data_IF_241798795084
#
_entry.id   IF_241798795084
#
_cell.length_a   1.000
_cell.length_b   1.000
_cell.length_c   1.000
_cell.angle_alpha   90.00
_cell.angle_beta   90.00
_cell.angle_gamma   90.00
#
_symmetry.space_group_name_H-M   'P 1'
#
loop_
_entity.id
_entity.type
_entity.pdbx_description
1 polymer ?
#
# COMPACT_ATOMS: atom_id res chain seq x y z
N UNK A 1 -16.89 -1.83 -0.41
CA UNK A 1 -15.99 -0.75 -0.65
C UNK A 1 -15.87 -0.43 -2.14
N UNK A 2 -16.51 1.01 -2.89
CA UNK A 2 -15.75 1.36 -3.79
C UNK A 2 -14.12 1.72 -4.39
N UNK A 3 -13.72 1.63 -5.59
CA UNK A 3 -12.11 1.19 -5.91
C UNK A 3 -11.30 2.96 -4.79
N UNK A 4 -12.34 3.94 -4.73
CA UNK A 4 -11.84 4.88 -3.87
C UNK A 4 -12.02 4.97 -2.56
N UNK A 5 -13.00 4.21 -2.15
CA UNK A 5 -12.72 4.26 -0.88
C UNK A 5 -12.01 3.19 0.00
N UNK A 6 -11.41 1.99 -1.02
CA UNK A 6 -10.31 1.24 -0.62
C UNK A 6 -9.52 2.18 -0.21
N UNK A 7 -9.00 2.49 -1.71
CA UNK A 7 -7.89 3.57 -1.96
C UNK A 7 -7.63 4.77 -0.55
N UNK A 8 -8.57 5.25 0.12
CA UNK A 8 -8.71 5.69 1.07
C UNK A 8 -8.54 5.40 2.52
N UNK A 9 -9.05 3.96 2.60
CA UNK A 9 -9.24 2.95 3.78
C UNK A 9 -7.73 2.44 3.74
N UNK A 10 -6.63 2.29 2.32
CA UNK A 10 -5.26 1.59 2.56
C UNK A 10 -4.76 2.30 3.26
N UNK A 11 -4.93 3.97 2.85
CA UNK A 11 -3.72 5.13 3.16
C UNK A 11 -3.97 5.35 4.41
N UNK A 12 -5.05 5.46 5.36
CA UNK A 12 -4.70 5.19 6.96
C UNK A 12 -4.60 4.25 7.43
N UNK A 13 -3.81 3.40 6.56
CA UNK A 13 -3.29 2.33 7.13
C UNK A 13 -1.70 2.13 7.15
N UNK A 14 -0.94 3.17 6.08
CA UNK A 14 0.46 3.38 5.99
C UNK A 14 1.07 4.01 6.29
N UNK A 15 1.72 3.68 8.02
CA UNK A 15 2.32 4.44 8.69
C UNK A 15 4.03 4.32 8.44
N UNK A 16 5.06 4.82 8.34
CA UNK A 16 6.13 5.40 7.74
C UNK A 16 7.04 6.46 9.18
N UNK A 17 8.08 5.78 9.19
CA UNK A 17 9.20 6.57 9.22
C UNK A 17 10.57 6.79 8.13
N UNK A 18 9.86 6.79 7.01
CA UNK A 18 11.01 7.10 5.82
C UNK A 18 10.96 8.85 5.88
N UNK A 19 12.30 9.43 5.24
CA UNK A 19 12.96 10.78 5.03
C UNK A 19 11.96 11.54 4.20
N UNK A 20 10.62 11.32 3.99
CA UNK A 20 10.37 12.08 2.49
C UNK A 20 10.59 12.45 1.49
N UNK A 21 11.96 12.09 0.83
CA UNK A 21 12.50 11.81 -0.05
C UNK A 21 11.57 11.26 -1.69
N UNK A 22 11.92 11.09 -2.31
CA UNK A 22 11.47 10.94 -3.41
C UNK A 22 11.53 9.89 -4.04
N UNK A 23 12.43 8.25 -3.10
CA UNK A 23 12.20 7.02 -2.99
C UNK A 23 10.76 6.74 -1.99
N UNK A 24 10.81 7.40 -0.93
CA UNK A 24 9.57 7.12 0.07
C UNK A 24 8.55 7.98 -0.37
N UNK A 25 8.25 8.26 -0.83
CA UNK A 25 6.84 9.40 -1.69
C UNK A 25 6.66 8.29 -2.41
N UNK A 26 7.56 7.77 -3.34
CA UNK A 26 6.86 6.78 -5.09
C UNK A 26 6.59 5.68 -3.90
N UNK A 27 7.37 5.10 -2.79
CA UNK A 27 7.08 3.54 -2.08
C UNK A 27 5.16 3.80 -1.39
N UNK A 28 5.21 4.78 -0.83
CA UNK A 28 4.22 5.25 -0.25
C UNK A 28 2.34 5.10 -1.71
N UNK A 29 3.10 6.02 -2.26
CA UNK A 29 1.87 6.23 -3.41
C UNK A 29 2.06 4.72 -3.81
N UNK A 30 2.68 3.75 -3.97
CA UNK A 30 2.24 2.45 -4.66
C UNK A 30 1.76 1.67 -3.98
N UNK A 31 2.52 1.77 -2.84
CA UNK A 31 1.88 1.17 -1.47
C UNK A 31 0.42 0.98 -1.18
N UNK A 32 -0.18 1.92 -1.13
CA UNK A 32 -1.66 2.09 -1.16
C UNK A 32 -2.67 1.83 -2.11
N UNK A 33 -1.88 1.33 -3.03
CA UNK A 33 -2.80 0.42 -4.11
C UNK A 33 -2.54 -1.23 -4.33
N UNK A 34 -1.19 -1.26 -3.26
CA UNK A 34 -0.84 -2.46 -3.18
C UNK A 34 -1.68 -3.42 -1.43
N UNK A 35 -2.47 -2.23 -0.89
CA UNK A 35 -2.80 -2.53 0.41
C UNK A 35 -4.07 -2.68 0.11
N UNK A 36 -4.74 -1.94 -0.81
CA UNK A 36 -6.31 -1.27 -0.86
C UNK A 36 -6.36 -2.99 -1.34
N UNK A 37 -5.81 -3.33 -2.41
CA UNK A 37 -5.92 -5.19 -2.72
C UNK A 37 -6.22 -6.07 -1.35
N UNK A 38 -5.03 -6.11 -0.69
CA UNK A 38 -5.21 -6.86 0.16
C UNK A 38 -6.44 -6.02 0.84
N UNK A 39 -6.95 -5.33 1.58
CA UNK A 39 -7.71 -4.95 2.09
C UNK A 39 -9.39 -5.37 1.42
N UNK A 40 -9.55 -5.11 -0.02
CA UNK A 40 -10.17 -5.79 -1.05
C UNK A 40 -10.46 -7.05 -0.84
N UNK A 41 -9.54 -8.11 -0.51
CA UNK A 41 -9.56 -9.70 -0.64
C UNK A 41 -9.88 -9.79 0.89
N UNK A 42 -9.74 -9.05 1.79
CA UNK A 42 -10.05 -9.08 3.67
C UNK A 42 -11.77 -9.13 3.63
N UNK A 43 -12.36 -7.82 2.71
CA UNK A 43 -13.57 -7.58 2.60
C UNK A 43 -14.20 -8.72 1.58
N UNK A 44 -13.69 -9.33 0.74
CA UNK A 44 -14.68 -10.65 -0.19
C UNK A 44 -14.27 -11.80 0.81
N UNK A 45 -13.81 -11.94 1.65
CA UNK A 45 -13.54 -13.20 3.01
C UNK A 45 -14.77 -12.92 3.92
N UNK A 46 -15.32 -11.67 4.13
CA UNK A 46 -16.17 -11.33 5.55
C UNK A 46 -15.13 -10.59 6.50
N UNK A 47 -13.69 -10.10 6.22
CA UNK A 47 -13.00 -9.85 7.03
C UNK A 47 -12.53 -8.43 7.27
N UNK A 48 -13.18 -8.02 8.13
CA UNK A 48 -12.88 -5.95 8.23
C UNK A 48 -11.01 -5.81 7.92
N UNK A 49 -11.27 -5.12 6.98
CA UNK A 49 -9.77 -4.83 6.09
C UNK A 49 -9.37 -4.02 7.37
N UNK A 50 -8.36 -4.57 7.61
CA UNK A 50 -6.51 -4.24 8.45
C UNK A 50 -5.91 -4.65 8.43
N UNK A 51 -5.16 -5.09 7.49
CA UNK A 51 -3.88 -5.15 6.85
C UNK A 51 -3.44 -3.24 7.06
N UNK A 52 -1.95 -3.56 7.62
CA UNK A 52 -1.05 -2.27 8.04
C UNK A 52 0.35 -2.55 7.61
N UNK A 53 0.35 -1.16 6.70
CA UNK A 53 2.10 -1.25 6.18
C UNK A 53 2.52 -0.62 7.63
N UNK A 54 3.85 -0.86 7.72
CA UNK A 54 4.88 0.21 8.76
C UNK A 54 6.16 -0.38 7.97
N UNK A 55 6.85 1.08 7.45
CA UNK A 55 8.30 1.09 6.94
C UNK A 55 9.55 1.82 7.71
N UNK A 56 10.51 1.14 7.93
CA UNK A 56 11.65 2.32 8.47
C UNK A 56 12.11 2.71 7.49
N UNK A 57 13.27 3.76 8.07
CA UNK A 57 13.62 4.99 6.62
C UNK A 57 14.07 4.71 5.77
N UNK A 58 14.72 3.42 5.47
CA UNK A 58 14.54 3.10 3.91
C UNK A 58 13.94 2.55 3.08
N UNK A 59 13.34 3.59 2.24
CA UNK A 59 11.65 3.07 1.50
C UNK A 59 12.13 3.29 0.34
N UNK A 60 12.40 2.13 -0.74
CA UNK A 60 12.86 2.68 -2.54
C UNK A 60 11.51 1.91 -3.01
N UNK A 61 11.48 2.38 -4.77
CA UNK A 61 10.67 1.41 -5.15
C UNK A 61 11.35 0.69 -6.24
N UNK A 62 10.85 -0.90 -6.44
CA UNK A 62 11.57 -1.45 -7.41
C UNK A 62 11.30 -1.27 -8.71
N UNK A 63 11.31 -1.12 -9.68
CA UNK A 63 11.48 -1.25 -11.40
C UNK A 63 11.08 -2.36 -12.51
N UNK A 64 10.92 -3.35 -11.24
CA UNK A 64 11.51 -4.50 -12.16
C UNK A 64 9.69 -4.85 -12.72
N UNK A 65 9.96 -4.60 -13.92
CA UNK A 65 8.41 -4.96 -14.95
C UNK A 65 8.21 -5.75 -15.16
N UNK A 66 9.39 -7.14 -15.14
CA UNK A 66 8.65 -8.65 -14.81
C UNK A 66 7.94 -9.52 -13.66
N UNK A 67 8.41 -8.99 -12.69
CA UNK A 67 8.15 -8.77 -11.49
C UNK A 67 6.09 -8.87 -11.25
N UNK A 68 5.94 -7.57 -12.17
CA UNK A 68 4.63 -6.92 -11.73
C UNK A 68 4.19 -8.02 -13.22
N UNK A 69 4.51 -8.60 -14.54
CA UNK A 69 4.00 -9.28 -15.34
C UNK A 69 3.51 -10.63 -14.81
N UNK A 70 4.07 -11.64 -13.82
CA UNK A 70 3.68 -12.31 -13.22
C UNK A 70 2.39 -12.86 -12.72
#
# INVERSE_FOLDING_TARGET
>A
MDKKEFLNQAEKHIFSMGLGDSGSKLCKANMKYGLAKIHYWQESLGITPKATFISTPDMTVTRNVNRWRA
#
